data_IF_045993670639
#
_entry.id   IF_045993670639
#
_cell.length_a   1.000
_cell.length_b   1.000
_cell.length_c   1.000
_cell.angle_alpha   90.00
_cell.angle_beta   90.00
_cell.angle_gamma   90.00
#
_symmetry.space_group_name_H-M   'P 1'
#
loop_
_entity.id
_entity.type
_entity.pdbx_description
1 polymer ?
#
# COMPACT_ATOMS: atom_id res chain seq x y z
N UNK A 1 -15.12 4.14 -16.20
CA UNK A 1 -16.14 4.77 -16.91
C UNK A 1 -16.44 5.88 -15.69
N UNK A 2 -16.51 5.42 -14.38
CA UNK A 2 -16.60 6.00 -13.01
C UNK A 2 -15.74 7.11 -12.81
N UNK A 3 -14.66 7.07 -13.15
CA UNK A 3 -13.13 7.90 -13.22
C UNK A 3 -12.95 9.08 -13.71
N UNK A 4 -13.84 9.37 -15.40
CA UNK A 4 -14.38 9.75 -15.85
C UNK A 4 -15.59 10.54 -15.70
N UNK A 5 -16.15 10.21 -15.14
CA UNK A 5 -17.76 10.43 -14.75
C UNK A 5 -17.14 11.66 -13.36
N UNK A 6 -16.29 11.40 -12.36
CA UNK A 6 -15.74 11.66 -11.28
C UNK A 6 -15.00 13.21 -11.89
N UNK A 7 -13.95 12.59 -12.89
CA UNK A 7 -13.46 14.35 -13.44
C UNK A 7 -14.23 15.49 -14.09
N UNK A 8 -15.35 14.53 -14.61
CA UNK A 8 -16.50 15.75 -15.37
C UNK A 8 -17.09 16.56 -14.22
N UNK A 9 -17.71 15.79 -13.27
CA UNK A 9 -18.43 16.67 -11.53
C UNK A 9 -17.29 17.12 -11.20
N UNK A 10 -15.77 17.43 -11.25
CA UNK A 10 -15.05 17.96 -10.37
C UNK A 10 -14.86 19.39 -11.26
N UNK A 11 -15.02 19.37 -12.43
CA UNK A 11 -14.54 20.62 -13.20
C UNK A 11 -15.94 21.66 -12.77
N UNK A 12 -15.85 22.58 -11.99
CA UNK A 12 -16.28 23.71 -11.71
C UNK A 12 -15.44 25.04 -11.87
N UNK A 13 -16.33 25.78 -12.36
CA UNK A 13 -15.57 27.29 -12.95
C UNK A 13 -14.92 27.91 -11.99
N UNK A 14 -14.84 27.63 -10.58
CA UNK A 14 -13.84 28.40 -9.68
C UNK A 14 -12.45 27.58 -8.97
N UNK A 15 -11.43 28.26 -8.02
CA UNK A 15 -9.97 28.02 -8.92
C UNK A 15 -10.14 26.74 -7.37
N UNK A 16 -10.76 26.04 -7.13
CA UNK A 16 -10.73 25.46 -6.18
C UNK A 16 -11.94 23.85 -6.46
N UNK A 17 -11.55 22.77 -6.87
CA UNK A 17 -12.59 21.60 -7.03
C UNK A 17 -13.27 21.58 -5.93
N UNK A 18 -14.84 21.54 -6.30
CA UNK A 18 -15.72 21.24 -5.04
C UNK A 18 -16.26 20.14 -5.38
N UNK A 19 -17.18 19.09 -5.18
CA UNK A 19 -17.73 17.85 -5.01
C UNK A 19 -19.20 18.21 -4.65
N UNK A 20 -20.02 18.57 -4.96
CA UNK A 20 -21.36 19.15 -4.10
C UNK A 20 -21.90 17.44 -3.92
N UNK A 21 -22.60 17.72 -2.86
CA UNK A 21 -23.44 16.24 -2.61
C UNK A 21 -24.55 15.54 -3.50
N UNK A 22 -25.18 16.25 -3.95
CA UNK A 22 -25.95 16.27 -5.00
C UNK A 22 -25.61 15.39 -6.54
N UNK A 23 -24.09 15.93 -6.63
CA UNK A 23 -23.15 15.07 -7.66
C UNK A 23 -22.91 13.63 -7.55
N UNK A 24 -22.64 13.67 -6.41
CA UNK A 24 -22.27 11.94 -5.65
C UNK A 24 -23.56 11.35 -5.90
N UNK A 25 -24.68 11.91 -5.73
CA UNK A 25 -26.12 10.79 -5.79
C UNK A 25 -26.44 10.80 -7.34
N UNK A 26 -25.93 11.43 -8.06
CA UNK A 26 -26.44 10.70 -9.81
C UNK A 26 -24.85 9.92 -10.26
N UNK A 27 -24.19 9.61 -9.33
CA UNK A 27 -22.72 9.01 -10.32
C UNK A 27 -23.52 7.69 -10.43
N UNK A 28 -23.57 7.39 -11.62
CA UNK A 28 -24.36 5.72 -12.42
C UNK A 28 -22.60 4.79 -11.84
N UNK A 29 -23.16 4.20 -10.70
CA UNK A 29 -22.38 3.22 -10.09
C UNK A 29 -23.26 1.55 -10.99
N UNK A 30 -22.31 0.30 -11.31
CA UNK A 30 -22.13 -0.68 -11.31
C UNK A 30 -22.33 -1.16 -10.10
N UNK A 31 -23.76 -2.35 -9.52
CA UNK A 31 -23.77 -2.79 -8.79
C UNK A 31 -23.95 -4.17 -8.49
N UNK A 32 -23.48 -4.28 -8.62
CA UNK A 32 -23.38 -6.24 -8.98
C UNK A 32 -23.55 -6.95 -7.64
N UNK A 33 -24.16 -8.42 -7.97
CA UNK A 33 -25.23 -8.51 -6.65
C UNK A 33 -24.27 -8.92 -5.79
N UNK A 34 -24.51 -9.04 -4.46
CA UNK A 34 -23.99 -9.45 -3.17
C UNK A 34 -22.77 -10.57 -2.92
N UNK A 35 -23.52 -11.58 -3.74
CA UNK A 35 -22.44 -12.56 -3.83
C UNK A 35 -21.80 -12.18 -4.52
N UNK A 36 -21.28 -11.50 -5.90
CA UNK A 36 -20.01 -11.20 -6.61
C UNK A 36 -19.55 -9.68 -5.61
N UNK A 37 -20.07 -9.28 -4.90
CA UNK A 37 -19.13 -8.10 -4.46
C UNK A 37 -18.48 -8.50 -3.13
N UNK A 38 -18.83 -9.70 -2.42
CA UNK A 38 -18.07 -10.47 -1.87
C UNK A 38 -17.10 -11.14 -1.56
N UNK A 39 -17.34 -11.70 -3.06
CA UNK A 39 -16.01 -12.45 -3.74
C UNK A 39 -14.93 -11.53 -4.50
N UNK A 40 -15.43 -10.25 -4.93
CA UNK A 40 -14.61 -9.17 -5.36
C UNK A 40 -13.69 -8.28 -4.00
N UNK A 41 -14.42 -8.10 -3.11
CA UNK A 41 -13.59 -7.78 -1.90
C UNK A 41 -13.02 -8.97 -1.15
N UNK A 42 -13.01 -10.33 -1.27
CA UNK A 42 -12.10 -11.31 -1.01
C UNK A 42 -11.12 -11.04 -1.49
N UNK A 43 -11.17 -11.16 -2.51
CA UNK A 43 -9.48 -11.09 -3.57
C UNK A 43 -9.03 -10.08 -3.21
N UNK A 44 -9.48 -8.67 -3.45
CA UNK A 44 -9.08 -7.84 -3.10
C UNK A 44 -8.03 -7.61 -1.57
N UNK A 45 -8.79 -8.25 -0.76
CA UNK A 45 -8.43 -8.35 0.81
C UNK A 45 -7.26 -9.49 1.21
N UNK A 46 -7.07 -10.36 0.07
CA UNK A 46 -6.42 -10.91 0.26
C UNK A 46 -5.30 -10.51 0.02
N UNK A 47 -4.87 -9.91 -1.22
CA UNK A 47 -3.60 -9.24 -1.86
C UNK A 47 -3.56 -8.22 -1.24
N UNK A 48 -4.49 -7.57 -0.28
CA UNK A 48 -3.64 -6.29 0.47
C UNK A 48 -2.87 -6.62 1.68
N UNK A 49 -3.75 -7.89 2.23
CA UNK A 49 -2.78 -8.49 3.22
C UNK A 49 -1.63 -9.30 2.84
N UNK A 50 -1.30 -10.00 1.43
CA UNK A 50 -0.38 -9.97 1.43
C UNK A 50 0.51 -9.27 0.93
N UNK A 51 0.51 -7.91 0.59
CA UNK A 51 1.29 -6.85 0.22
C UNK A 51 1.78 -5.98 1.31
N UNK A 52 0.45 -6.13 2.65
CA UNK A 52 1.22 -5.81 3.96
C UNK A 52 1.86 -6.58 4.83
N UNK A 53 2.14 -8.00 4.53
CA UNK A 53 2.69 -8.70 4.93
C UNK A 53 4.36 -8.90 4.57
N UNK A 54 4.68 -8.91 3.02
CA UNK A 54 5.76 -8.22 2.68
C UNK A 54 6.68 -7.24 3.01
N UNK A 55 5.82 -5.80 2.99
CA UNK A 55 6.34 -4.69 3.44
C UNK A 55 6.66 -4.64 4.92
N UNK A 56 5.56 -5.63 5.92
CA UNK A 56 6.38 -5.33 7.03
C UNK A 56 7.29 -6.59 7.10
N UNK A 57 7.64 -7.39 6.44
CA UNK A 57 8.58 -8.27 6.81
C UNK A 57 10.36 -7.38 5.84
N UNK A 58 10.02 -6.53 4.71
CA UNK A 58 11.05 -5.95 4.23
C UNK A 58 11.39 -4.86 5.38
N UNK A 59 10.66 -4.32 6.41
CA UNK A 59 11.03 -3.16 7.12
C UNK A 59 11.50 -3.85 8.50
N UNK A 60 11.17 -5.05 8.99
CA UNK A 60 12.54 -6.04 9.76
C UNK A 60 13.13 -6.20 9.52
N UNK A 61 13.05 -7.00 8.27
CA UNK A 61 14.80 -6.60 7.55
C UNK A 61 15.86 -5.38 7.57
N UNK A 62 15.27 -4.07 7.20
CA UNK A 62 16.32 -2.88 6.90
C UNK A 62 15.97 -2.44 8.44
N UNK A 63 15.58 -2.78 9.50
CA UNK A 63 15.95 -2.91 11.02
C UNK A 63 16.77 -3.26 11.35
N UNK A 64 16.61 -4.97 11.40
CA UNK A 64 17.82 -5.75 11.28
C UNK A 64 19.20 -5.03 10.80
N UNK A 65 19.15 -5.20 9.78
CA UNK A 65 20.73 -4.89 9.09
C UNK A 65 21.09 -3.36 9.40
N UNK A 66 20.12 -2.36 9.98
CA UNK A 66 20.81 -1.37 10.51
C UNK A 66 21.34 -1.22 11.65
N UNK A 67 20.34 -2.34 12.56
CA UNK A 67 21.23 -2.22 13.85
C UNK A 67 22.35 -3.75 13.47
N UNK A 68 22.14 -4.55 12.97
CA UNK A 68 23.61 -5.29 12.61
C UNK A 68 24.67 -4.63 12.29
N UNK A 69 24.70 -3.39 11.10
CA UNK A 69 25.81 -2.34 11.16
C UNK A 69 26.25 -1.45 11.39
N UNK A 70 25.37 -1.15 12.87
CA UNK A 70 25.89 -0.38 13.87
C UNK A 70 26.50 -1.11 14.86
N UNK A 71 26.20 -2.41 14.94
CA UNK A 71 26.99 -3.29 15.88
C UNK A 71 28.31 -3.68 15.54
N UNK A 72 28.38 -3.85 14.09
CA UNK A 72 29.70 -4.16 13.85
C UNK A 72 30.50 -3.04 13.66
N UNK A 73 29.67 -1.81 12.72
CA UNK A 73 30.48 -0.89 12.59
C UNK A 73 31.01 0.44 13.97
N UNK A 74 30.54 -0.35 15.38
CA UNK A 74 31.09 0.06 16.30
C UNK A 74 31.97 -0.67 17.34
N UNK A 75 32.10 -2.25 16.55
CA UNK A 75 32.79 -2.78 17.45
C UNK A 75 32.32 -3.46 18.31
N UNK A 76 30.82 -3.41 18.53
CA UNK A 76 30.43 -3.66 20.18
C UNK A 76 30.30 -5.50 19.86
N UNK A 77 30.20 -5.81 18.46
CA UNK A 77 29.97 -7.12 18.49
C UNK A 77 31.34 -7.36 17.27
N UNK A 78 32.58 -7.84 17.31
CA UNK A 78 33.77 -8.64 16.79
C UNK A 78 32.95 -9.79 15.85
N UNK A 79 33.76 -9.28 14.22
CA UNK A 79 33.16 -10.57 13.28
C UNK A 79 34.59 -10.95 13.90
N UNK A 80 34.22 -12.92 14.12
CA UNK A 80 35.07 -14.08 14.02
C UNK A 80 35.17 -14.43 12.87
N UNK A 81 36.34 -14.10 11.62
CA UNK A 81 36.36 -14.64 10.78
C UNK A 81 37.01 -15.96 11.00
N UNK A 82 36.58 -17.06 10.66
CA UNK A 82 37.39 -18.49 10.72
C UNK A 82 37.53 -18.29 9.23
N UNK A 83 39.15 -17.70 9.10
CA UNK A 83 39.92 -17.96 8.35
C UNK A 83 39.83 -19.13 6.90
N UNK A 84 39.67 -19.42 6.39
CA UNK A 84 39.55 -20.78 5.46
C UNK A 84 40.37 -19.81 4.55
N UNK A 85 41.68 -19.64 4.98
CA UNK A 85 42.66 -19.29 3.68
C UNK A 85 43.38 -20.57 3.36
N UNK A 86 43.60 -20.74 2.02
CA UNK A 86 43.51 -21.97 1.24
C UNK A 86 44.49 -23.02 1.78
#
# INVERSE_FOLDING_TARGET
MCKKQINKEIRTGGGVPKLALHRIERLKIIKPSVEEQNKIVHAVDNYNASIKAEENYLSKLKFIKKGLMHDLLTGKVRVNIKAEGP
#
